data_IF_088027012176
#
_entry.id   IF_088027012176
#
_cell.length_a   1.000
_cell.length_b   1.000
_cell.length_c   1.000
_cell.angle_alpha   90.00
_cell.angle_beta   90.00
_cell.angle_gamma   90.00
#
_symmetry.space_group_name_H-M   'P 1'
#
loop_
_entity.id
_entity.type
_entity.pdbx_description
1 polymer ?
#
# COMPACT_ATOMS: atom_id res chain seq x y z
N UNK A 1 -0.28 -8.51 -11.42
CA UNK A 1 0.70 -9.42 -12.06
C UNK A 1 0.47 -10.50 -11.41
N UNK A 2 -0.44 -11.31 -11.57
CA UNK A 2 -0.34 -12.68 -10.49
C UNK A 2 0.84 -13.63 -11.26
N UNK A 3 0.54 -13.86 -12.45
CA UNK A 3 1.79 -14.83 -13.45
C UNK A 3 3.34 -14.80 -12.80
N UNK A 4 3.44 -13.19 -12.66
CA UNK A 4 4.95 -13.12 -12.05
C UNK A 4 5.21 -13.60 -10.82
N UNK A 5 4.28 -14.01 -9.99
CA UNK A 5 4.57 -15.19 -8.93
C UNK A 5 4.44 -16.35 -9.23
N UNK A 6 3.00 -16.90 -10.00
CA UNK A 6 2.45 -18.52 -10.42
C UNK A 6 3.72 -18.75 -11.02
N UNK A 7 4.74 -18.31 -11.97
CA UNK A 7 5.70 -19.15 -12.68
C UNK A 7 6.37 -20.15 -11.68
N UNK A 8 7.00 -19.57 -10.95
CA UNK A 8 7.31 -20.54 -9.40
C UNK A 8 6.80 -21.41 -8.89
N UNK A 9 5.62 -21.00 -8.56
CA UNK A 9 4.58 -21.32 -7.39
C UNK A 9 3.34 -22.04 -8.23
N UNK A 10 2.78 -22.75 -9.37
CA UNK A 10 2.24 -22.95 -10.09
C UNK A 10 0.97 -23.82 -9.34
N UNK A 11 0.00 -23.00 -9.94
CA UNK A 11 -1.07 -23.96 -8.79
C UNK A 11 -1.06 -23.90 -7.44
N UNK A 12 -0.04 -23.46 -6.94
CA UNK A 12 -0.05 -23.99 -5.27
C UNK A 12 -0.82 -22.30 -4.76
N UNK A 13 -1.41 -22.38 -3.54
CA UNK A 13 -1.77 -21.22 -2.99
C UNK A 13 -0.83 -20.26 -1.99
N UNK A 14 0.87 -21.06 -2.17
CA UNK A 14 1.63 -20.34 -2.17
C UNK A 14 1.88 -19.03 -2.30
N UNK A 15 1.43 -19.00 -3.91
CA UNK A 15 1.52 -17.90 -4.65
C UNK A 15 0.97 -16.64 -4.10
N UNK A 16 -0.42 -16.93 -3.76
CA UNK A 16 -1.04 -15.66 -3.20
C UNK A 16 -0.19 -15.04 -2.31
N UNK A 17 0.30 -15.79 -1.27
CA UNK A 17 1.24 -15.50 0.25
C UNK A 17 2.52 -14.57 -0.42
N UNK A 18 2.81 -15.48 -1.58
CA UNK A 18 4.23 -14.16 -1.85
C UNK A 18 3.65 -13.32 -2.71
N UNK A 19 2.61 -12.90 -3.06
CA UNK A 19 2.10 -11.60 -3.67
C UNK A 19 1.08 -10.58 -2.80
N UNK A 20 1.10 -10.97 -1.66
CA UNK A 20 0.72 -10.35 -0.48
C UNK A 20 2.05 -9.88 0.25
N UNK A 21 2.60 -10.78 0.26
CA UNK A 21 4.22 -10.51 1.25
C UNK A 21 5.05 -8.57 -0.03
N UNK A 22 4.94 -9.20 -1.03
CA UNK A 22 5.56 -8.51 -2.25
C UNK A 22 4.47 -6.98 -1.87
N UNK A 23 3.17 -6.82 -2.12
CA UNK A 23 2.46 -5.53 -1.36
C UNK A 23 3.00 -5.31 -0.37
N UNK A 24 3.43 -5.99 1.02
CA UNK A 24 3.58 -5.52 2.16
C UNK A 24 5.08 -4.91 1.86
N UNK A 25 5.81 -5.31 1.40
CA UNK A 25 7.03 -4.69 0.85
C UNK A 25 6.93 -3.37 0.19
N UNK A 26 6.30 -3.45 -0.47
CA UNK A 26 6.09 -1.99 -1.29
C UNK A 26 5.31 -0.92 -0.62
N UNK A 27 4.57 -1.16 0.38
CA UNK A 27 3.81 -0.60 1.03
C UNK A 27 4.65 0.09 2.35
N UNK A 28 5.51 -0.51 2.96
CA UNK A 28 6.74 -0.11 3.91
C UNK A 28 7.27 0.77 3.03
N UNK A 29 8.16 0.43 1.93
CA UNK A 29 9.11 1.42 1.44
C UNK A 29 8.35 2.55 0.50
N UNK A 30 7.30 2.64 0.90
CA UNK A 30 6.85 3.91 0.43
C UNK A 30 6.57 4.77 1.66
N UNK A 31 5.85 3.71 2.87
CA UNK A 31 6.09 4.94 4.17
C UNK A 31 7.50 5.27 4.42
N UNK A 32 8.25 4.65 4.17
CA UNK A 32 9.48 4.70 4.51
C UNK A 32 10.38 6.15 3.65
N UNK A 33 10.23 6.23 2.35
CA UNK A 33 10.12 7.28 1.38
C UNK A 33 9.46 8.15 1.69
N UNK A 34 8.36 8.34 2.35
CA UNK A 34 7.07 8.76 2.63
C UNK A 34 7.72 9.95 3.89
N UNK A 35 8.13 9.53 5.09
CA UNK A 35 8.79 9.78 6.27
C UNK A 35 10.47 10.40 5.92
N UNK A 36 11.07 9.92 5.03
CA UNK A 36 12.21 10.90 4.70
C UNK A 36 12.25 12.09 3.99
N UNK A 37 11.18 12.21 3.51
CA UNK A 37 10.48 13.70 3.02
C UNK A 37 9.72 14.18 3.46
N UNK A 38 9.09 13.99 4.63
CA UNK A 38 8.01 15.00 5.88
C UNK A 38 6.76 14.83 4.98
N UNK A 39 6.30 13.72 4.26
CA UNK A 39 5.09 13.53 3.74
C UNK A 39 4.32 12.88 4.62
N UNK A 40 3.45 12.95 4.58
CA UNK A 40 1.91 12.30 4.81
C UNK A 40 1.98 11.21 4.00
N UNK A 41 1.81 9.66 4.57
CA UNK A 41 1.23 8.29 3.70
C UNK A 41 0.21 7.56 4.15
N UNK A 42 -0.64 6.89 3.44
CA UNK A 42 -1.33 6.11 4.15
C UNK A 42 -1.46 4.97 3.10
N UNK A 43 -1.68 3.46 3.58
CA UNK A 43 -1.86 2.38 2.30
C UNK A 43 -3.13 1.55 3.28
N UNK A 44 -3.92 0.87 2.73
CA UNK A 44 -5.17 0.17 2.64
C UNK A 44 -5.57 -0.75 1.60
N UNK A 45 -6.24 -2.20 2.17
CA UNK A 45 -6.50 -3.23 1.26
C UNK A 45 -7.89 -2.97 1.19
N UNK A 46 -8.96 -2.15 2.03
CA UNK A 46 -10.08 -2.31 2.25
C UNK A 46 -10.59 -1.28 0.75
N UNK A 47 -10.48 -1.71 -0.24
CA UNK A 47 -10.64 -1.34 -1.70
C UNK A 47 -11.69 -1.71 -2.20
N UNK A 48 -12.61 -0.99 -3.00
CA UNK A 48 -13.28 -2.03 -4.47
C UNK A 48 -12.22 -2.74 -5.62
N UNK A 49 -12.16 -3.85 -5.17
CA UNK A 49 -11.05 -3.70 -6.39
C UNK A 49 -11.61 -4.32 -7.65
N UNK A 50 -13.06 -4.58 -7.80
CA UNK A 50 -13.72 -4.33 -9.46
C UNK A 50 -13.81 -3.40 -9.94
N UNK A 51 -14.01 -1.52 -9.04
CA UNK A 51 -14.16 -1.11 -9.47
C UNK A 51 -12.67 -0.55 -9.98
N UNK A 52 -11.56 -0.36 -9.20
CA UNK A 52 -10.45 -0.26 -9.56
C UNK A 52 -10.14 -1.03 -10.86
N UNK A 53 -10.44 -2.21 -10.79
CA UNK A 53 -9.70 -3.09 -12.22
C UNK A 53 -10.28 -2.72 -13.26
N UNK A 54 -12.04 -1.79 -13.28
CA UNK A 54 -12.57 -1.03 -14.36
C UNK A 54 -12.01 0.31 -14.97
N UNK A 55 -11.59 0.79 -13.59
CA UNK A 55 -11.33 1.85 -13.78
C UNK A 55 -9.51 2.15 -14.74
N UNK A 56 -9.03 1.16 -14.19
CA UNK A 56 -6.83 0.85 -14.49
C UNK A 56 -7.28 0.17 -15.56
N UNK A 57 -8.59 -0.17 -16.29
CA UNK A 57 -8.28 -1.47 -17.00
C UNK A 57 -7.90 -2.61 -17.04
N UNK A 58 -7.53 -2.97 -15.96
CA UNK A 58 -6.94 -4.44 -15.49
C UNK A 58 -7.60 -6.09 -16.21
N UNK A 59 -6.42 -6.59 -16.35
CA UNK A 59 -6.84 -7.66 -17.14
C UNK A 59 -7.67 -9.07 -15.80
N UNK A 60 -9.12 -8.93 -15.62
CA UNK A 60 -9.53 -9.91 -14.75
C UNK A 60 -8.74 -11.17 -14.87
N UNK A 61 -8.53 -12.12 -13.56
CA UNK A 61 -7.74 -13.30 -13.35
C UNK A 61 -6.29 -12.85 -13.36
N UNK A 62 -5.69 -12.29 -14.34
CA UNK A 62 -4.18 -11.75 -14.27
C UNK A 62 -3.60 -10.87 -13.57
N UNK A 63 -4.56 -9.89 -13.35
CA UNK A 63 -4.20 -8.85 -13.17
C UNK A 63 -5.45 -8.54 -11.79
N UNK A 64 -4.82 -7.30 -10.56
CA UNK A 64 -6.00 -7.01 -9.51
C UNK A 64 -5.72 -6.24 -8.68
N UNK A 65 -6.09 -5.42 -8.09
CA UNK A 65 -5.22 -3.89 -7.11
C UNK A 65 -5.57 -5.13 -5.63
N UNK A 66 -4.51 -5.28 -4.82
CA UNK A 66 -4.25 -5.59 -4.04
C UNK A 66 -4.21 -4.09 -2.61
N UNK A 67 -3.98 -3.28 -3.40
CA UNK A 67 -4.08 -1.94 -1.82
C UNK A 67 -3.81 -0.85 -2.76
N UNK A 68 -4.74 0.22 -1.93
CA UNK A 68 -4.38 1.90 -2.67
C UNK A 68 -3.48 2.26 -1.73
N UNK A 69 -2.36 3.27 -2.15
CA UNK A 69 -1.89 4.12 -1.80
C UNK A 69 -1.74 5.70 -1.50
N UNK A 70 -1.81 6.53 -0.47
CA UNK A 70 -1.91 7.72 -0.68
C UNK A 70 -0.54 8.29 -0.05
N UNK A 71 -0.13 9.38 -0.78
CA UNK A 71 0.54 10.36 0.01
C UNK A 71 0.35 11.97 -0.65
N UNK A 72 0.78 12.38 0.60
CA UNK A 72 0.96 13.96 0.57
C UNK A 72 1.29 14.80 1.23
N UNK A 73 1.44 16.07 1.20
CA UNK A 73 1.40 17.15 2.20
C UNK A 73 1.02 17.19 3.96
N UNK A 74 1.71 17.15 4.62
CA UNK A 74 0.96 16.58 6.25
C UNK A 74 0.19 18.23 6.34
N UNK A 75 -1.08 18.06 7.14
CA UNK A 75 -1.44 19.04 7.74
C UNK A 75 -0.55 19.29 9.01
N UNK A 76 -1.01 21.06 9.61
CA UNK A 76 -0.54 21.21 11.00
C UNK A 76 -0.31 21.08 11.99
N UNK A 77 -2.67 19.95 11.76
CA UNK A 77 -3.12 19.76 12.68
C UNK A 77 -3.22 18.25 12.62
N UNK A 78 -3.11 17.21 13.39
CA UNK A 78 -3.58 15.99 13.22
C UNK A 78 -5.14 16.21 13.53
N UNK A 79 -5.76 15.58 11.77
CA UNK A 79 -7.29 15.56 12.09
C UNK A 79 -7.49 14.14 11.67
N UNK A 80 -6.26 13.06 11.35
CA UNK A 80 -6.76 11.68 10.61
C UNK A 80 -5.57 10.84 11.65
N UNK A 81 -5.71 9.98 11.20
CA UNK A 81 -4.95 9.02 11.90
C UNK A 81 -3.77 9.21 11.18
N UNK A 82 -2.28 9.58 11.41
CA UNK A 82 -1.18 9.45 10.32
C UNK A 82 0.09 8.98 11.04
N UNK A 83 0.87 8.06 10.03
CA UNK A 83 2.16 7.63 10.69
C UNK A 83 3.17 8.76 11.30
N UNK A 84 3.24 8.69 12.15
CA UNK A 84 4.09 10.09 12.75
C UNK A 84 5.12 9.04 14.04
N UNK A 85 5.59 8.22 14.32
CA UNK A 85 6.34 7.76 15.48
C UNK A 85 7.51 8.12 15.47
N UNK A 86 7.95 9.53 14.77
CA UNK A 86 9.31 9.60 16.02
C UNK A 86 8.53 11.47 16.18
N UNK A 87 7.17 11.53 16.52
CA UNK A 87 6.65 12.87 16.71
C UNK A 87 7.02 13.96 16.25
N UNK A 88 7.60 13.99 14.85
CA UNK A 88 8.53 15.25 14.13
C UNK A 88 7.32 16.19 13.63
N UNK A 89 6.07 15.52 13.62
CA UNK A 89 5.30 16.71 13.12
C UNK A 89 4.34 17.11 13.96
N UNK A 90 3.52 16.00 14.70
CA UNK A 90 2.76 16.65 16.00
C UNK A 90 3.79 16.13 17.24
N UNK A 91 4.37 17.06 18.19
CA UNK A 91 4.98 16.78 18.90
C UNK A 91 3.91 15.90 20.18
N UNK A 92 4.27 14.98 20.73
CA UNK A 92 4.09 13.64 21.66
C UNK A 92 3.66 14.78 22.73
N UNK A 93 2.42 14.11 23.40
CA UNK A 93 2.84 15.11 25.03
C UNK A 93 3.71 14.32 25.82
N UNK A 94 4.20 15.46 26.58
CA UNK A 94 5.52 15.03 27.59
C UNK A 94 4.72 14.50 29.20
#
# INVERSE_FOLDING_TARGET
RFERNYWKYRNHAKAYRAVTLDAGHVSQALYAAATVQGLGAFVTAAINEAEAGRAFGLRPMAEGALAICGLGWRKAEKTTAELDPGGHVWPLPG
#
